data_IF_975614618292
#
_entry.id   IF_975614618292
#
_cell.length_a   1.000
_cell.length_b   1.000
_cell.length_c   1.000
_cell.angle_alpha   90.00
_cell.angle_beta   90.00
_cell.angle_gamma   90.00
#
_symmetry.space_group_name_H-M   'P 1'
#
loop_
_entity.id
_entity.type
_entity.pdbx_description
1 polymer ?
#
# COMPACT_ATOMS: atom_id res chain seq x y z
N UNK A 1 19.91 1.06 5.83
CA UNK A 1 18.87 1.02 6.72
C UNK A 1 17.98 0.63 5.17
N UNK A 2 17.36 1.73 3.83
CA UNK A 2 16.64 1.21 3.10
C UNK A 2 17.15 0.31 1.83
N UNK A 3 17.97 0.20 2.13
CA UNK A 3 18.86 -0.73 0.69
C UNK A 3 18.95 -2.62 1.65
N UNK A 4 19.00 -2.49 2.41
CA UNK A 4 18.74 -3.76 3.83
C UNK A 4 17.13 -4.35 3.45
N UNK A 5 15.85 -2.98 3.95
CA UNK A 5 14.61 -3.36 3.67
C UNK A 5 14.57 -3.80 2.21
N UNK A 6 14.54 -3.13 1.20
CA UNK A 6 14.08 -3.77 0.15
C UNK A 6 14.46 -4.62 -0.43
N UNK A 7 16.25 -4.93 0.20
CA UNK A 7 16.40 -6.77 -0.14
C UNK A 7 15.45 -7.82 0.84
N UNK A 8 15.23 -7.22 2.08
CA UNK A 8 14.51 -8.35 2.44
C UNK A 8 13.16 -8.38 1.80
N UNK A 9 12.53 -7.37 1.36
CA UNK A 9 11.39 -7.17 0.63
C UNK A 9 11.57 -8.21 -0.32
N UNK A 10 12.42 -8.57 -1.55
CA UNK A 10 12.77 -8.68 -2.56
C UNK A 10 12.46 -10.37 -2.34
N UNK A 11 12.97 -11.29 -0.93
CA UNK A 11 13.68 -12.20 -0.28
C UNK A 11 12.40 -12.50 0.38
N UNK A 12 11.09 -12.43 0.35
CA UNK A 12 9.86 -12.64 0.73
C UNK A 12 9.02 -13.06 -0.28
N UNK A 13 8.37 -13.88 0.48
CA UNK A 13 6.86 -14.07 -0.72
C UNK A 13 5.89 -13.53 -1.63
N UNK A 14 5.86 -12.38 -0.77
CA UNK A 14 4.84 -11.41 -0.81
C UNK A 14 5.72 -10.55 -1.56
N UNK A 15 6.84 -10.03 -1.84
CA UNK A 15 7.56 -9.13 -2.34
C UNK A 15 7.47 -8.15 -1.64
N UNK A 16 7.61 -7.92 0.01
CA UNK A 16 7.27 -6.66 0.49
C UNK A 16 7.85 -6.93 2.33
N UNK A 17 7.89 -6.05 2.79
CA UNK A 17 8.51 -5.96 3.77
C UNK A 17 8.22 -4.57 4.78
N UNK A 18 7.37 -4.20 5.67
CA UNK A 18 7.67 -3.03 6.32
C UNK A 18 8.98 -3.15 7.77
N UNK A 19 9.04 -2.07 8.15
CA UNK A 19 10.02 -1.60 9.42
C UNK A 19 9.55 -0.25 10.17
N UNK A 20 8.90 -0.44 11.01
CA UNK A 20 8.14 0.43 12.53
C UNK A 20 9.50 0.96 12.92
N UNK A 21 8.93 2.25 12.74
CA UNK A 21 10.28 3.18 13.69
C UNK A 21 9.62 3.65 14.56
N UNK A 22 8.52 3.15 15.21
CA UNK A 22 7.89 3.45 16.53
C UNK A 22 8.68 2.65 17.51
N UNK A 23 8.82 2.59 18.49
CA UNK A 23 9.15 1.52 19.46
C UNK A 23 8.22 0.30 20.07
N UNK A 24 6.66 0.72 20.15
CA UNK A 24 5.76 -0.19 20.38
C UNK A 24 4.44 -0.01 19.46
N UNK A 25 3.52 -0.83 18.75
CA UNK A 25 2.46 -0.69 18.18
C UNK A 25 1.01 -0.53 18.95
N UNK A 26 1.44 0.03 20.07
CA UNK A 26 0.54 0.28 21.21
C UNK A 26 0.56 2.24 20.87
N UNK A 27 1.33 2.49 20.25
CA UNK A 27 1.95 4.03 20.19
C UNK A 27 0.67 4.60 20.08
N UNK A 28 0.05 5.79 19.66
CA UNK A 28 -0.71 6.74 19.41
C UNK A 28 -0.59 7.00 18.20
N UNK A 29 0.91 6.94 17.24
CA UNK A 29 0.93 7.34 16.04
C UNK A 29 1.55 6.00 15.73
N UNK A 30 1.17 5.31 14.49
CA UNK A 30 2.40 4.55 13.78
C UNK A 30 2.59 4.71 12.58
N UNK A 31 4.57 4.34 12.57
CA UNK A 31 5.49 4.94 11.77
C UNK A 31 5.95 4.05 11.45
N UNK A 32 5.87 3.81 9.78
CA UNK A 32 6.30 2.95 9.19
C UNK A 32 7.06 2.69 7.50
N UNK A 33 8.38 2.59 7.66
CA UNK A 33 9.15 2.52 5.99
C UNK A 33 8.16 0.85 5.45
N UNK A 34 7.77 1.15 4.35
CA UNK A 34 7.45 -0.14 3.89
C UNK A 34 7.90 -0.05 2.46
N UNK A 35 8.91 -1.29 1.92
CA UNK A 35 9.17 -1.52 0.93
C UNK A 35 8.07 -2.34 0.21
N UNK A 36 8.29 -2.14 -0.96
CA UNK A 36 7.16 -3.08 -2.23
C UNK A 36 7.93 -3.26 -3.41
N UNK A 37 7.95 -4.49 -3.78
CA UNK A 37 8.83 -5.00 -5.16
C UNK A 37 7.69 -4.92 -6.05
N UNK A 38 8.02 -4.93 -7.71
CA UNK A 38 7.41 -5.27 -8.73
C UNK A 38 6.69 -6.77 -8.31
N UNK A 39 5.47 -7.02 -8.93
CA UNK A 39 4.39 -8.46 -8.52
C UNK A 39 4.32 -8.32 -7.71
N UNK A 40 4.11 -7.43 -6.83
CA UNK A 40 3.48 -7.04 -5.19
C UNK A 40 1.78 -6.30 -5.48
N UNK A 41 1.13 -6.42 -5.13
CA UNK A 41 -0.34 -5.44 -4.22
C UNK A 41 -0.25 -5.79 -3.15
N UNK A 42 -0.66 -4.83 -2.16
CA UNK A 42 -1.52 -4.35 -1.16
C UNK A 42 -2.96 -5.11 -1.37
N UNK A 43 -3.65 -5.71 -1.03
CA UNK A 43 -5.42 -5.79 -0.93
C UNK A 43 -6.40 -4.68 -0.78
N UNK A 44 -6.90 -4.29 -1.63
CA UNK A 44 -7.94 -3.23 -1.79
C UNK A 44 -8.26 -3.10 -0.17
N UNK A 45 -8.11 -2.07 0.37
CA UNK A 45 -8.93 -2.12 2.30
C UNK A 45 -9.09 -0.87 2.18
N UNK A 46 -9.71 -0.46 3.48
CA UNK A 46 -10.31 1.22 4.09
C UNK A 46 -9.52 0.96 5.37
N UNK A 47 -10.07 2.12 5.85
CA UNK A 47 -9.95 2.31 7.18
C UNK A 47 -11.48 3.22 7.74
N UNK A 48 -12.11 2.56 8.66
CA UNK A 48 -13.73 3.06 8.69
C UNK A 48 -13.84 4.04 10.46
N UNK A 49 -12.40 3.64 10.88
CA UNK A 49 -12.44 5.01 12.42
C UNK A 49 -11.96 5.88 11.70
N UNK A 50 -12.86 7.12 11.78
CA UNK A 50 -12.41 8.64 12.23
C UNK A 50 -11.10 9.33 11.99
N UNK A 51 -10.66 8.71 12.89
CA UNK A 51 -9.08 8.72 13.29
C UNK A 51 -7.74 8.20 12.53
N UNK A 52 -8.37 6.61 11.36
CA UNK A 52 -7.73 6.61 10.72
C UNK A 52 -7.24 6.74 9.39
N UNK A 53 -7.40 7.87 9.04
CA UNK A 53 -6.41 8.53 8.07
C UNK A 53 -5.21 8.15 7.89
N UNK A 54 -5.19 7.47 6.67
CA UNK A 54 -3.08 7.12 6.13
C UNK A 54 -2.68 8.62 5.37
N UNK A 55 -1.05 8.23 5.76
CA UNK A 55 -0.22 8.67 4.65
C UNK A 55 0.54 8.29 4.54
N UNK A 56 0.69 8.05 2.82
CA UNK A 56 1.98 7.47 1.89
C UNK A 56 2.71 8.61 1.70
N UNK A 57 3.96 8.67 1.74
CA UNK A 57 5.40 9.60 1.54
C UNK A 57 6.18 8.85 0.59
N UNK A 58 6.94 9.11 -0.93
CA UNK A 58 7.48 8.58 -1.60
C UNK A 58 8.71 8.77 -0.90
N UNK A 59 10.02 7.60 -0.51
CA UNK A 59 11.02 7.94 -0.57
C UNK A 59 11.99 7.59 -1.44
N UNK A 60 11.98 7.10 -2.25
CA UNK A 60 12.02 6.07 -3.66
C UNK A 60 11.31 5.02 -4.67
N UNK A 61 11.72 5.48 -5.56
CA UNK A 61 11.28 4.20 -6.63
C UNK A 61 9.44 4.88 -7.28
N UNK A 62 8.93 3.82 -7.13
CA UNK A 62 7.29 4.36 -7.88
C UNK A 62 6.16 4.01 -7.55
N UNK A 63 5.61 4.14 -6.98
CA UNK A 63 3.96 3.10 -6.20
C UNK A 63 2.41 3.96 -7.22
N UNK A 64 2.04 2.99 -7.44
CA UNK A 64 0.99 3.31 -8.32
C UNK A 64 -0.37 2.93 -6.96
N UNK A 65 -1.19 3.94 -6.95
CA UNK A 65 -2.14 4.42 -5.72
C UNK A 65 -3.48 4.13 -6.61
N UNK A 66 -4.38 3.20 -6.19
CA UNK A 66 -5.87 2.83 -6.76
C UNK A 66 -6.75 3.23 -5.90
N UNK A 67 -7.88 4.07 -6.29
CA UNK A 67 -8.84 4.58 -5.53
C UNK A 67 -10.11 3.54 -6.01
N UNK A 68 -10.95 3.01 -5.01
CA UNK A 68 -12.55 2.29 -5.66
C UNK A 68 -13.60 2.80 -5.19
N UNK A 69 -14.37 2.53 -5.59
CA UNK A 69 -15.95 2.63 -5.39
C UNK A 69 -16.23 1.33 -4.50
N UNK A 70 -17.59 1.43 -3.71
CA UNK A 70 -17.80 0.23 -2.96
C UNK A 70 -18.38 -0.94 -3.62
N UNK A 71 -18.92 -1.00 -5.02
CA UNK A 71 -18.76 -1.98 -5.91
C UNK A 71 -17.04 -2.43 -6.86
N UNK A 72 -16.41 -1.80 -6.19
CA UNK A 72 -14.83 -2.17 -7.22
C UNK A 72 -14.73 -1.59 -7.56
N UNK A 73 -15.23 -0.63 -8.43
CA UNK A 73 -14.84 0.39 -9.84
C UNK A 73 -13.72 1.47 -9.44
N UNK A 74 -13.02 1.37 -10.03
CA UNK A 74 -11.73 2.03 -10.36
C UNK A 74 -12.50 3.72 -9.90
N UNK A 75 -11.91 4.02 -9.37
CA UNK A 75 -12.87 5.98 -9.24
C UNK A 75 -11.62 6.78 -9.95
N UNK A 76 -10.24 6.41 -9.22
CA UNK A 76 -8.60 6.84 -9.60
C UNK A 76 -7.65 6.47 -9.29
N UNK A 77 -6.78 6.35 -10.09
CA UNK A 77 -5.48 6.77 -9.89
C UNK A 77 -4.13 7.47 -9.48
N UNK A 78 -3.43 7.29 -8.82
CA UNK A 78 -2.37 8.16 -8.91
C UNK A 78 -0.60 7.75 -9.20
N UNK A 79 0.10 8.40 -9.66
CA UNK A 79 1.40 7.68 -9.86
C UNK A 79 2.20 8.65 -8.44
N UNK A 80 2.82 7.82 -7.59
CA UNK A 80 3.84 8.59 -6.77
C UNK A 80 5.34 8.36 -6.98
N UNK A 81 6.32 9.48 -6.69
CA UNK A 81 7.46 8.95 -6.51
C UNK A 81 7.72 10.19 -5.60
N UNK A 82 9.54 10.09 -5.87
CA UNK A 82 10.01 11.10 -5.06
C UNK A 82 10.20 12.33 -5.68
N UNK A 83 10.46 12.33 -6.56
CA UNK A 83 10.99 13.49 -7.77
C UNK A 83 9.29 13.95 -7.98
N UNK A 84 8.52 13.52 -7.79
CA UNK A 84 7.00 13.86 -8.52
C UNK A 84 6.27 14.15 -7.85
N UNK A 85 4.96 13.29 -7.78
CA UNK A 85 4.03 13.82 -6.84
C UNK A 85 3.72 12.83 -5.70
N UNK A 86 5.05 13.50 -4.44
CA UNK A 86 5.49 12.88 -3.34
C UNK A 86 4.68 12.03 -2.60
N UNK A 87 3.73 12.02 -2.26
CA UNK A 87 2.65 11.59 -1.20
C UNK A 87 1.15 11.81 -1.81
N UNK A 88 0.28 11.34 -0.95
CA UNK A 88 -1.31 11.35 -0.47
C UNK A 88 -1.60 11.11 0.68
N UNK A 89 -2.34 11.54 0.87
CA UNK A 89 -3.67 11.49 2.74
C UNK A 89 -4.81 10.81 1.78
N UNK A 90 -4.98 9.58 2.40
CA UNK A 90 -6.06 8.81 2.17
C UNK A 90 -7.20 8.96 3.40
N UNK A 91 -8.55 9.62 3.59
CA UNK A 91 -9.39 9.54 4.57
C UNK A 91 -10.31 8.20 4.65
N UNK A 92 -10.44 8.25 5.71
CA UNK A 92 -11.12 6.92 6.46
C UNK A 92 -12.17 7.01 5.30
N UNK A 93 -13.15 5.57 5.38
CA UNK A 93 -13.69 5.05 4.39
C UNK A 93 -13.35 4.57 2.78
N UNK A 94 -12.16 5.57 2.21
CA UNK A 94 -11.63 5.24 1.18
C UNK A 94 -10.85 3.86 0.48
N UNK A 95 -12.02 3.33 0.04
CA UNK A 95 -11.26 1.22 -0.49
C UNK A 95 -9.88 2.07 -1.60
N UNK A 96 -8.88 1.84 -1.19
CA UNK A 96 -7.32 1.77 -1.57
C UNK A 96 -6.15 0.88 -1.86
N UNK A 97 -5.96 0.53 -2.62
CA UNK A 97 -4.64 -0.19 -2.98
C UNK A 97 -3.77 0.41 -3.63
N UNK A 98 -1.82 -0.31 -3.42
CA UNK A 98 -0.83 -0.04 -3.97
C UNK A 98 -0.21 -1.26 -4.63
N UNK A 99 0.69 -0.93 -5.70
CA UNK A 99 1.37 -1.41 -6.45
C UNK A 99 2.75 -0.87 -6.51
N UNK A 100 4.07 -1.49 -6.28
CA UNK A 100 5.29 -1.08 -6.86
C UNK A 100 5.05 -1.39 -8.48
N UNK A 101 5.50 0.19 -8.87
CA UNK A 101 5.73 -0.35 -10.21
C UNK A 101 7.47 -0.09 -10.58
N UNK A 102 8.32 0.11 -10.28
CA UNK A 102 9.46 -0.18 -10.04
C UNK A 102 10.40 -0.48 -8.98
N UNK A 103 11.23 -1.47 -9.20
CA UNK A 103 12.19 -2.40 -8.00
C UNK A 103 12.63 -0.84 -7.35
N UNK A 104 13.02 -1.79 -5.82
CA UNK A 104 13.22 -0.68 -4.79
C UNK A 104 12.18 0.46 -4.04
N UNK A 105 10.93 0.48 -4.76
CA UNK A 105 9.73 1.04 -4.10
C UNK A 105 9.90 1.03 -3.05
N UNK A 106 9.77 2.00 -1.95
CA UNK A 106 9.92 2.38 -0.74
C UNK A 106 8.96 3.72 -0.16
N UNK A 107 8.48 3.53 0.46
CA UNK A 107 7.38 4.78 1.11
C UNK A 107 7.19 4.39 2.58
N UNK A 108 7.09 5.93 3.50
CA UNK A 108 6.70 5.88 5.05
C UNK A 108 5.42 6.08 4.70
N UNK A 109 4.73 4.99 5.74
CA UNK A 109 3.28 5.25 5.77
C UNK A 109 2.93 6.08 7.42
N UNK A 110 2.20 6.83 7.27
CA UNK A 110 1.85 7.32 8.99
C UNK A 110 0.63 7.19 8.80
N UNK A 111 0.29 6.69 10.18
CA UNK A 111 -1.36 6.70 10.28
C UNK A 111 -1.83 6.54 12.15
N UNK A 112 -2.77 6.83 12.35
CA UNK A 112 -3.51 6.80 13.87
C UNK A 112 -3.05 5.14 14.71
N UNK A 113 -2.33 4.75 15.78
CA UNK A 113 -2.48 3.69 16.32
C UNK A 113 -3.40 3.59 17.60
N UNK A 114 -3.64 2.97 18.38
CA UNK A 114 -2.62 1.78 18.47
C UNK A 114 -2.55 0.98 16.93
N UNK A 115 -1.49 -0.06 16.58
CA UNK A 115 -1.72 -0.92 15.27
C UNK A 115 -3.48 -1.57 15.70
N UNK A 116 -4.34 -1.85 14.71
CA UNK A 116 -5.33 -2.59 14.64
C UNK A 116 -5.43 -3.34 13.98
N UNK A 117 -5.56 -4.64 13.88
CA UNK A 117 -5.74 -5.63 12.01
C UNK A 117 -6.96 -5.09 11.54
N UNK A 118 -6.84 -4.95 10.06
CA UNK A 118 -7.60 -4.63 9.42
C UNK A 118 -8.85 -5.63 9.92
N UNK A 119 -10.52 -5.29 9.78
CA UNK A 119 -11.46 -6.04 9.98
C UNK A 119 -11.99 -6.80 8.50
N UNK A 120 -12.96 -7.69 8.48
CA UNK A 120 -13.38 -8.02 7.39
C UNK A 120 -14.27 -7.05 6.87
N UNK A 121 -14.99 -6.01 7.47
CA UNK A 121 -15.23 -4.89 6.76
C UNK A 121 -14.64 -3.78 6.32
N UNK A 122 -13.46 -4.18 6.74
CA UNK A 122 -12.34 -3.07 5.84
C UNK A 122 -11.30 -3.87 4.54
N UNK A 123 -11.68 -4.80 4.28
CA UNK A 123 -10.94 -5.69 3.80
C UNK A 123 -12.19 -5.78 2.15
N UNK A 124 -11.77 -5.66 0.94
CA UNK A 124 -12.71 -5.69 0.04
C UNK A 124 -12.92 -6.86 -0.62
N UNK A 125 -14.82 -7.14 -0.59
CA UNK A 125 -14.91 -8.49 -0.16
C UNK A 125 -14.59 -9.10 -2.18
N UNK A 126 -14.60 -7.94 -3.05
CA UNK A 126 -14.47 -8.15 -4.66
C UNK A 126 -13.09 -8.19 -4.65
N UNK A 127 -11.99 -8.43 -3.78
CA UNK A 127 -10.46 -8.37 -4.54
C UNK A 127 -9.95 -9.23 -4.04
N UNK A 128 -8.99 -10.50 -4.89
CA UNK A 128 -8.64 -11.66 -4.10
C UNK A 128 -7.99 -11.39 -3.48
N UNK A 129 -8.10 -12.37 -2.38
CA UNK A 129 -6.88 -12.05 -1.25
C UNK A 129 -5.68 -12.48 -1.81
N UNK A 130 -4.29 -12.20 -1.06
CA UNK A 130 -2.92 -12.37 -1.79
C UNK A 130 -2.67 -13.65 -1.37
N UNK A 131 -1.98 -14.34 -2.53
CA UNK A 131 -1.78 -16.11 -2.57
C UNK A 131 -2.65 -16.66 -2.53
N UNK A 132 -3.93 -16.30 -3.32
CA UNK A 132 -4.76 -16.95 -3.68
C UNK A 132 -4.75 -17.14 -5.40
N UNK A 133 -5.09 -17.48 -6.11
CA UNK A 133 -4.96 -18.07 -7.77
C UNK A 133 -4.84 -16.97 -8.45
N UNK A 134 -6.25 -16.14 -8.35
CA UNK A 134 -6.29 -14.98 -8.88
C UNK A 134 -5.31 -13.87 -8.24
N UNK A 135 -4.61 -14.24 -7.25
CA UNK A 135 -3.70 -12.38 -7.48
C UNK A 135 -3.01 -12.46 -7.97
N UNK A 136 -2.25 -13.10 -9.14
CA UNK A 136 -1.21 -12.83 -9.78
C UNK A 136 -1.85 -11.96 -11.06
N UNK A 137 -2.82 -12.62 -11.59
CA UNK A 137 -3.23 -11.75 -12.24
C UNK A 137 -4.69 -10.33 -12.23
N UNK A 138 -4.83 -10.11 -10.77
CA UNK A 138 -4.79 -9.10 -10.35
C UNK A 138 -4.60 -8.22 -9.55
N UNK A 139 -3.13 -8.36 -9.40
CA UNK A 139 -1.59 -7.50 -9.27
C UNK A 139 -1.18 -7.38 -10.97
N UNK A 140 -1.12 -7.93 -12.14
CA UNK A 140 -0.88 -7.70 -13.33
C UNK A 140 -1.84 -6.52 -14.00
N UNK A 141 -3.25 -6.84 -13.60
CA UNK A 141 -4.03 -5.57 -13.88
C UNK A 141 -3.87 -4.19 -13.36
N UNK A 142 -3.77 -4.29 -11.95
CA UNK A 142 -3.77 -3.25 -11.13
C UNK A 142 -2.21 -2.32 -11.68
N UNK A 143 -1.42 -2.98 -12.38
CA UNK A 143 0.34 -1.93 -12.71
C UNK A 143 -0.12 -1.92 -13.80
N UNK A 144 -1.50 -2.47 -14.84
CA UNK A 144 -1.14 -1.57 -16.13
C UNK A 144 -1.74 -1.02 -16.44
N UNK A 145 -2.77 -0.42 -15.10
CA UNK A 145 -3.28 1.05 -14.78
C UNK A 145 -2.17 1.69 -15.19
N UNK A 146 -0.73 1.67 -15.18
CA UNK A 146 -0.01 2.65 -14.96
C UNK A 146 1.04 2.54 -16.62
N UNK A 147 0.76 1.90 -17.02
CA UNK A 147 1.30 1.53 -18.24
C UNK A 147 1.42 2.21 -19.60
N UNK A 148 0.99 3.15 -19.33
CA UNK A 148 1.08 4.05 -20.45
C UNK A 148 0.60 6.04 -19.90
N UNK A 149 1.88 6.58 -19.93
CA UNK A 149 1.85 7.85 -19.95
C UNK A 149 2.83 8.50 -20.71
#
# INVERSE_FOLDING_TARGET
MLDALSAEARQSSRLRRNRNLHASTDEAVQRLFNAIEPGSYVQPHCHLAADKAETLLMLRGRLGVILFDDAGRITQVHELSAGGCAGVHLQPGLWHSVVALAPGTLFLEVKAGPYVPLTTAERAPWAPMENTADASSYQAMLSALFAAS
#
